data_IF_129171058773
#
_entry.id   IF_129171058773
#
_cell.length_a   1.000
_cell.length_b   1.000
_cell.length_c   1.000
_cell.angle_alpha   90.00
_cell.angle_beta   90.00
_cell.angle_gamma   90.00
#
_symmetry.space_group_name_H-M   'P 1'
#
loop_
_entity.id
_entity.type
_entity.pdbx_description
1 polymer ?
#
# COMPACT_ATOMS: atom_id res chain seq x y z
N UNK A 1 5.24 14.73 12.95
CA UNK A 1 5.07 13.27 12.37
C UNK A 1 5.28 13.13 10.89
N UNK A 2 4.71 13.60 10.14
CA UNK A 2 4.84 13.41 8.32
C UNK A 2 6.02 13.87 7.98
N UNK A 3 6.30 15.05 8.06
CA UNK A 3 7.83 15.88 7.74
C UNK A 3 9.08 14.90 7.73
N UNK A 4 8.94 14.56 9.92
CA UNK A 4 9.75 13.84 10.23
C UNK A 4 9.86 12.34 9.44
N UNK A 5 9.19 11.75 9.09
CA UNK A 5 8.97 10.49 8.43
C UNK A 5 9.08 10.59 6.90
N UNK A 6 9.09 12.03 6.31
CA UNK A 6 9.92 11.94 4.90
C UNK A 6 11.32 12.18 4.82
N UNK A 7 11.76 13.40 6.03
CA UNK A 7 13.19 13.48 6.26
C UNK A 7 13.95 12.40 6.99
N UNK A 8 13.42 11.23 7.40
CA UNK A 8 14.08 9.86 8.30
C UNK A 8 14.17 8.81 6.78
N UNK A 9 13.30 8.91 5.94
CA UNK A 9 12.86 8.28 4.50
C UNK A 9 14.00 8.86 3.33
N UNK A 10 14.60 10.00 3.43
CA UNK A 10 15.21 10.89 2.65
C UNK A 10 16.44 10.80 3.27
N UNK A 11 16.98 10.67 4.50
CA UNK A 11 18.33 10.08 4.78
C UNK A 11 18.54 8.84 4.49
N UNK A 12 17.86 7.74 5.13
CA UNK A 12 18.05 6.30 4.66
C UNK A 12 17.78 6.18 3.09
N UNK A 13 17.79 6.98 1.97
CA UNK A 13 17.58 6.73 0.71
C UNK A 13 16.56 5.42 0.48
N UNK A 14 15.44 5.44 1.24
CA UNK A 14 14.47 4.49 1.04
C UNK A 14 14.49 3.59 -0.51
N UNK A 15 14.58 2.63 -0.40
CA UNK A 15 14.46 1.95 -1.71
C UNK A 15 13.09 1.59 -2.80
N UNK A 16 13.07 1.29 -3.91
CA UNK A 16 11.62 1.09 -4.35
C UNK A 16 10.63 1.78 -4.76
N UNK A 17 10.86 3.39 -4.29
CA UNK A 17 9.86 3.86 -4.26
C UNK A 17 9.42 4.29 -5.94
N UNK A 18 10.18 4.04 -7.33
CA UNK A 18 9.59 3.96 -8.18
C UNK A 18 9.41 2.01 -8.32
N UNK A 19 8.83 1.42 -7.89
CA UNK A 19 9.01 0.27 -8.56
C UNK A 19 6.95 -0.10 -8.57
N UNK A 20 6.75 0.82 -7.97
CA UNK A 20 4.81 0.71 -8.14
C UNK A 20 4.32 0.40 -9.39
N UNK A 21 3.53 -0.31 -9.61
CA UNK A 21 2.54 -0.85 -10.63
C UNK A 21 1.19 -0.46 -10.72
N UNK A 22 0.75 0.25 -11.71
CA UNK A 22 -0.53 0.02 -11.76
C UNK A 22 -1.13 -0.54 -12.61
N UNK A 23 -2.27 -1.03 -12.42
CA UNK A 23 -3.30 -1.97 -12.95
C UNK A 23 -4.42 -1.56 -13.00
N UNK A 24 -4.84 -0.81 -14.40
CA UNK A 24 -6.49 0.06 -14.73
C UNK A 24 -7.09 -1.71 -14.53
N UNK A 25 -8.51 -1.46 -14.80
CA UNK A 25 -9.33 -2.53 -15.56
C UNK A 25 -9.46 -3.53 -16.44
N UNK A 26 -9.08 -2.83 -17.65
CA UNK A 26 -8.47 -4.14 -18.64
C UNK A 26 -6.92 -4.22 -18.09
N UNK A 27 -6.41 -4.01 -17.50
CA UNK A 27 -5.20 -5.01 -17.48
C UNK A 27 -5.84 -6.30 -16.30
N UNK A 28 -6.46 -5.99 -15.23
CA UNK A 28 -7.17 -6.68 -14.49
C UNK A 28 -8.08 -7.80 -15.52
N UNK A 29 -8.75 -7.26 -16.55
CA UNK A 29 -9.39 -8.47 -17.02
C UNK A 29 -8.26 -8.96 -17.61
N UNK A 30 -7.76 -8.75 -18.22
CA UNK A 30 -6.45 -9.47 -19.28
C UNK A 30 -5.94 -10.72 -17.98
N UNK A 31 -5.68 -9.95 -16.62
CA UNK A 31 -4.61 -11.07 -15.57
C UNK A 31 -5.71 -12.21 -15.03
N UNK A 32 -6.98 -11.78 -15.05
CA UNK A 32 -7.99 -12.78 -14.74
C UNK A 32 -7.89 -13.69 -16.10
N UNK A 33 -8.36 -13.28 -17.28
CA UNK A 33 -8.65 -14.30 -18.15
C UNK A 33 -6.98 -14.98 -17.81
N UNK A 34 -6.00 -14.73 -18.33
CA UNK A 34 -4.83 -15.64 -18.01
C UNK A 34 -4.73 -16.01 -16.58
N UNK A 35 -5.28 -15.86 -15.67
CA UNK A 35 -5.14 -16.82 -14.75
C UNK A 35 -6.55 -17.93 -14.43
N UNK A 36 -7.24 -17.12 -14.98
CA UNK A 36 -8.82 -18.09 -14.58
C UNK A 36 -9.07 -19.36 -14.83
N UNK A 37 -8.20 -20.17 -15.11
CA UNK A 37 -7.69 -21.72 -15.52
C UNK A 37 -7.48 -22.10 -14.15
N UNK A 38 -6.45 -21.84 -13.74
CA UNK A 38 -5.65 -22.11 -12.60
C UNK A 38 -6.18 -21.90 -11.30
N UNK A 39 -6.88 -20.95 -10.82
CA UNK A 39 -7.28 -20.53 -9.81
C UNK A 39 -8.78 -21.15 -9.18
N UNK A 40 -9.25 -22.00 -10.13
CA UNK A 40 -10.23 -23.05 -9.49
C UNK A 40 -9.41 -24.31 -8.96
N UNK A 41 -8.09 -24.61 -8.68
CA UNK A 41 -7.56 -25.62 -7.90
C UNK A 41 -8.12 -25.25 -6.73
N UNK A 42 -8.69 -25.84 -5.88
CA UNK A 42 -9.20 -24.96 -4.37
C UNK A 42 -8.00 -24.77 -3.18
N UNK A 43 -7.27 -23.51 -3.50
CA UNK A 43 -7.15 -23.00 -2.60
C UNK A 43 -7.68 -23.12 -1.13
N UNK A 44 -7.24 -23.98 -0.10
CA UNK A 44 -8.02 -23.56 1.28
C UNK A 44 -7.25 -22.59 1.93
N UNK A 45 -8.34 -21.66 1.61
CA UNK A 45 -8.52 -20.00 2.62
C UNK A 45 -8.56 -19.99 4.04
N UNK A 46 -7.48 -19.52 4.75
CA UNK A 46 -7.89 -19.47 6.44
C UNK A 46 -8.36 -18.24 6.59
N UNK A 47 -9.29 -17.55 7.55
CA UNK A 47 -9.46 -16.39 8.09
C UNK A 47 -9.24 -16.40 9.24
N UNK A 48 -8.24 -15.42 9.68
CA UNK A 48 -9.06 -15.18 11.07
C UNK A 48 -8.55 -13.58 10.99
N UNK A 49 -9.78 -13.07 12.40
CA UNK A 49 -9.60 -11.67 12.89
C UNK A 49 -9.52 -11.14 13.51
N UNK A 50 -8.21 -10.50 14.19
CA UNK A 50 -7.43 -9.89 15.06
C UNK A 50 -7.68 -8.24 14.98
N UNK A 51 -7.87 -7.56 16.55
CA UNK A 51 -8.28 -6.77 16.62
C UNK A 51 -6.56 -5.93 16.57
N UNK A 52 -5.84 -5.53 15.89
CA UNK A 52 -4.91 -4.92 15.72
C UNK A 52 -4.19 -4.10 15.03
N UNK A 53 -3.56 -3.24 14.28
CA UNK A 53 -2.71 -2.15 13.64
C UNK A 53 -2.33 -3.17 12.28
N UNK A 54 -2.98 -2.73 11.57
CA UNK A 54 -2.10 -3.31 10.29
C UNK A 54 -0.82 -3.77 9.68
N UNK A 55 0.64 -2.62 10.29
CA UNK A 55 1.62 -2.73 9.83
C UNK A 55 2.10 -3.66 10.88
N UNK A 56 1.35 -3.24 12.40
CA UNK A 56 1.81 -4.50 13.60
C UNK A 56 1.79 -5.83 13.25
N UNK A 57 -0.22 -6.39 12.68
CA UNK A 57 0.18 -7.59 11.82
C UNK A 57 1.10 -7.83 10.80
N UNK A 58 1.06 -7.06 9.95
CA UNK A 58 2.04 -7.36 9.31
C UNK A 58 3.83 -7.94 9.42
N UNK A 59 4.26 -6.53 10.48
CA UNK A 59 5.27 -7.63 11.28
C UNK A 59 5.37 -9.08 11.64
N UNK A 60 4.19 -9.11 12.83
CA UNK A 60 4.10 -10.20 13.76
C UNK A 60 4.02 -11.29 12.38
N UNK A 61 3.50 -11.12 11.54
CA UNK A 61 3.01 -12.47 10.12
C UNK A 61 4.59 -12.36 9.81
N UNK A 62 5.33 -11.30 9.19
CA UNK A 62 6.63 -11.43 8.67
C UNK A 62 7.77 -12.68 9.66
N UNK A 63 7.92 -11.97 11.04
CA UNK A 63 8.33 -12.25 12.03
C UNK A 63 8.21 -13.94 12.22
N UNK A 64 6.68 -14.60 12.21
CA UNK A 64 6.47 -15.80 12.34
C UNK A 64 6.36 -16.86 10.85
N UNK A 65 6.08 -16.25 9.51
CA UNK A 65 6.71 -16.94 8.38
C UNK A 65 7.46 -15.53 7.30
N UNK A 66 8.82 -15.52 7.99
CA UNK A 66 9.76 -14.93 7.07
C UNK A 66 9.68 -15.28 5.55
N UNK A 67 9.41 -16.53 4.77
CA UNK A 67 9.44 -16.84 3.47
C UNK A 67 8.24 -16.75 2.87
N UNK A 68 7.09 -16.33 3.71
CA UNK A 68 5.74 -15.97 2.88
C UNK A 68 6.22 -14.42 2.43
N UNK A 69 5.20 -14.52 1.59
CA UNK A 69 4.53 -13.32 0.62
C UNK A 69 3.84 -12.10 2.07
N UNK A 70 3.93 -11.49 2.28
CA UNK A 70 2.35 -10.04 3.09
C UNK A 70 2.06 -9.19 2.06
N UNK A 71 0.72 -8.98 2.03
CA UNK A 71 0.14 -8.04 0.94
C UNK A 71 -0.59 -7.18 2.22
N UNK A 72 -0.32 -5.66 1.94
CA UNK A 72 -1.42 -5.01 3.05
C UNK A 72 -1.85 -3.94 2.32
N UNK A 73 -3.51 -4.12 2.60
CA UNK A 73 -4.44 -3.58 1.72
C UNK A 73 -4.32 -1.97 2.58
N UNK A 74 -4.54 -1.11 1.09
CA UNK A 74 -5.06 0.19 1.70
C UNK A 74 -6.08 0.87 0.86
N UNK A 75 -7.11 1.10 1.63
CA UNK A 75 -8.06 1.85 1.63
C UNK A 75 -8.15 3.00 0.75
N UNK A 76 -7.36 2.83 -0.67
CA UNK A 76 -7.01 4.05 -0.90
C UNK A 76 -8.22 5.33 -1.39
N UNK A 77 -7.41 6.54 -1.49
CA UNK A 77 -8.32 7.46 -2.04
C UNK A 77 -8.09 7.22 -3.86
N UNK A 78 -8.80 7.80 -4.73
CA UNK A 78 -8.82 7.31 -6.14
C UNK A 78 -8.32 8.54 -6.36
N UNK A 79 -7.93 9.79 -6.23
CA UNK A 79 -7.94 10.91 -6.34
C UNK A 79 -6.50 11.62 -6.25
N UNK A 80 -6.09 11.54 -4.96
CA UNK A 80 -5.00 12.27 -4.44
C UNK A 80 -3.88 11.36 -3.32
N UNK A 81 -3.12 11.27 -3.61
CA UNK A 81 -2.25 10.12 -2.90
C UNK A 81 -1.84 10.30 -1.17
N UNK A 82 -1.86 9.23 -0.98
CA UNK A 82 -2.05 9.24 0.59
C UNK A 82 -3.49 10.17 0.89
N UNK A 83 -4.17 10.24 0.28
CA UNK A 83 -6.04 10.99 1.10
C UNK A 83 -5.58 12.21 1.39
N UNK A 84 -5.57 12.67 2.96
CA UNK A 84 -5.71 13.73 3.19
C UNK A 84 -4.30 13.96 4.35
N UNK A 85 -3.35 12.78 3.96
CA UNK A 85 -2.35 13.00 5.40
C UNK A 85 -1.59 14.07 5.62
N UNK A 86 -1.33 14.99 4.00
CA UNK A 86 -0.93 16.43 4.28
C UNK A 86 -1.66 17.44 4.64
N UNK A 87 -3.00 17.32 4.76
CA UNK A 87 -3.52 18.20 6.01
C UNK A 87 -4.08 17.85 7.31
N UNK A 88 -3.62 16.61 7.57
CA UNK A 88 -3.45 15.91 8.92
C UNK A 88 -4.91 15.12 9.01
N UNK A 89 -5.43 14.74 8.25
CA UNK A 89 -6.41 13.72 8.16
C UNK A 89 -5.55 12.43 8.59
N UNK A 90 -6.50 11.76 9.74
CA UNK A 90 -6.40 10.41 9.90
C UNK A 90 -7.41 9.32 9.65
N UNK A 91 -7.38 8.33 9.08
CA UNK A 91 -7.84 7.51 8.53
C UNK A 91 -6.92 6.03 8.02
N UNK A 92 -7.24 4.94 7.45
CA UNK A 92 -6.17 3.59 7.47
C UNK A 92 -5.30 4.46 5.83
N UNK A 93 -5.30 4.94 5.31
CA UNK A 93 -4.60 5.22 4.19
C UNK A 93 -3.53 6.37 4.90
N UNK A 94 -3.81 7.64 5.77
CA UNK A 94 -2.93 8.35 6.57
C UNK A 94 -2.59 7.45 7.32
N UNK A 95 -2.51 7.19 8.18
CA UNK A 95 -2.12 5.88 8.48
C UNK A 95 -0.74 5.56 8.22
N UNK A 96 -0.99 4.37 7.40
CA UNK A 96 0.10 3.71 6.73
C UNK A 96 0.73 5.11 6.00
N UNK A 97 0.76 5.43 5.59
CA UNK A 97 1.56 6.47 5.29
C UNK A 97 2.51 7.43 5.85
N UNK A 98 1.85 8.16 7.08
CA UNK A 98 2.67 8.51 8.51
C UNK A 98 3.68 7.46 9.04
N UNK A 99 2.99 6.24 8.54
CA UNK A 99 4.20 4.99 9.55
C UNK A 99 5.22 4.75 8.22
N UNK A 100 4.78 4.65 7.08
CA UNK A 100 5.88 3.88 5.74
C UNK A 100 6.54 4.86 4.99
N UNK A 101 6.98 4.21 4.11
CA UNK A 101 7.80 4.44 2.85
C UNK A 101 6.16 5.01 1.53
N UNK A 102 5.71 4.66 2.07
CA UNK A 102 4.30 4.25 1.37
C UNK A 102 3.59 5.78 0.31
N UNK A 103 3.84 6.72 0.92
CA UNK A 103 3.30 8.17 0.47
C UNK A 103 4.64 8.51 -0.17
N UNK A 104 5.72 7.99 -0.37
CA UNK A 104 7.07 8.24 -1.50
C UNK A 104 6.39 7.38 -2.83
N UNK A 105 6.04 6.20 -2.35
CA UNK A 105 5.76 5.42 -3.81
C UNK A 105 4.56 5.90 -4.53
N UNK A 106 3.16 5.94 -3.41
CA UNK A 106 1.99 6.77 -4.13
C UNK A 106 1.98 8.21 -5.03
N UNK A 107 2.81 8.85 -4.64
CA UNK A 107 3.36 10.27 -5.26
C UNK A 107 4.33 9.70 -6.75
N UNK A 108 5.02 8.96 -6.32
CA UNK A 108 6.14 8.10 -7.30
C UNK A 108 5.53 8.83 -8.93
N UNK A 109 6.34 8.84 -10.11
CA UNK A 109 5.98 8.98 -11.14
C UNK A 109 5.15 8.01 -11.64
N UNK A 110 5.59 6.23 -11.28
CA UNK A 110 4.95 5.49 -11.67
C UNK A 110 3.91 5.44 -11.51
N UNK A 111 3.29 5.85 -10.16
CA UNK A 111 1.88 5.72 -9.74
C UNK A 111 0.96 6.73 -9.81
N UNK A 112 1.44 7.76 -11.09
CA UNK A 112 0.55 9.03 -11.45
C UNK A 112 -0.34 8.57 -12.20
N UNK A 113 -0.34 7.36 -13.07
CA UNK A 113 -1.16 7.03 -14.00
C UNK A 113 -3.06 6.18 -13.59
N UNK A 114 -2.52 5.40 -12.22
CA UNK A 114 -3.36 5.46 -11.43
C UNK A 114 -4.67 6.73 -11.18
N UNK A 115 -4.00 8.09 -10.61
CA UNK A 115 -4.98 9.20 -10.11
C UNK A 115 -5.29 9.68 -12.03
N UNK A 116 -4.55 9.99 -12.12
CA UNK A 116 -4.78 10.24 -13.80
C UNK A 116 -6.28 10.20 -14.55
N UNK A 117 -5.94 8.42 -14.66
CA UNK A 117 -7.23 7.66 -14.83
C UNK A 117 -8.95 7.82 -14.16
N UNK A 118 -8.45 7.69 -12.58
CA UNK A 118 -9.52 8.34 -11.67
C UNK A 118 -9.98 9.94 -12.20
N UNK A 119 -9.00 10.57 -12.37
CA UNK A 119 -9.47 12.18 -12.52
C UNK A 119 -10.36 12.28 -13.89
N UNK A 120 -9.89 11.44 -14.85
CA UNK A 120 -10.72 11.31 -15.98
C UNK A 120 -11.70 10.62 -16.46
N UNK A 121 -12.38 9.78 -15.25
CA UNK A 121 -13.66 9.13 -15.51
C UNK A 121 -14.98 9.87 -14.97
N UNK A 122 -14.73 11.21 -14.43
CA UNK A 122 -15.68 12.31 -14.10
C UNK A 122 -17.12 10.98 -12.96
N UNK A 123 -16.65 10.44 -12.73
CA UNK A 123 -17.35 9.93 -11.90
C UNK A 123 -17.04 9.77 -10.37
N UNK A 124 -17.68 9.76 -9.24
CA UNK A 124 -18.08 9.82 -7.98
C UNK A 124 -17.47 8.46 -7.12
N UNK A 125 -17.60 7.79 -8.20
CA UNK A 125 -17.47 6.45 -7.81
C UNK A 125 -15.93 6.33 -8.08
N UNK A 126 -14.85 5.08 -7.80
CA UNK A 126 -13.90 4.27 -8.02
C UNK A 126 -14.03 3.19 -8.75
N UNK A 127 -12.73 2.90 -8.95
CA UNK A 127 -12.95 1.93 -10.20
C UNK A 127 -12.12 0.62 -9.55
N UNK A 128 -12.49 -0.99 -10.38
CA UNK A 128 -11.51 -2.05 -9.60
C UNK A 128 -9.57 -1.62 -9.90
N UNK A 129 -9.50 -0.45 -10.70
CA UNK A 129 -7.85 0.01 -10.27
C UNK A 129 -7.36 -0.32 -9.48
N UNK A 130 -5.87 -0.46 -9.79
CA UNK A 130 -5.08 -0.94 -8.53
C UNK A 130 -3.48 -0.37 -8.46
N UNK A 131 -3.15 -0.19 -7.41
CA UNK A 131 -1.54 0.54 -7.49
C UNK A 131 -1.02 -0.79 -6.52
N UNK A 132 0.17 -1.42 -6.90
CA UNK A 132 0.78 -2.53 -5.61
C UNK A 132 2.10 -1.78 -5.90
N UNK A 133 2.40 -1.16 -4.18
CA UNK A 133 3.35 -0.94 -4.10
C UNK A 133 4.76 -1.93 -3.94
N UNK A 134 5.80 -2.18 -3.82
CA UNK A 134 6.40 -3.06 -3.47
C UNK A 134 7.73 -2.76 -2.59
N UNK A 135 8.00 -3.25 -1.52
CA UNK A 135 9.26 -2.82 -0.80
C UNK A 135 8.71 -1.85 0.02
N UNK A 136 7.79 -1.55 0.45
CA UNK A 136 7.40 -0.66 1.75
C UNK A 136 7.81 -0.79 2.47
N UNK A 137 8.46 0.25 3.06
CA UNK A 137 9.43 0.36 4.52
C UNK A 137 8.68 0.53 5.48
N UNK A 138 8.40 -0.09 6.65
CA UNK A 138 7.73 0.28 7.90
C UNK A 138 8.37 0.81 8.85
N UNK A 139 8.51 2.29 8.96
CA UNK A 139 9.47 2.94 9.90
C UNK A 139 8.69 3.20 11.53
N UNK A 140 7.35 3.52 11.49
CA UNK A 140 6.83 3.41 13.09
C UNK A 140 6.11 2.52 13.58
N UNK A 141 6.14 2.12 14.58
CA UNK A 141 4.85 1.43 15.23
C UNK A 141 3.34 1.89 15.35
N UNK A 142 2.55 1.25 15.68
CA UNK A 142 0.97 1.97 15.68
C UNK A 142 0.61 3.29 16.82
N UNK A 143 1.83 3.55 17.86
CA UNK A 143 2.10 4.29 18.82
C UNK A 143 2.54 5.32 18.52
N UNK A 144 2.83 5.53 16.62
CA UNK A 144 3.98 6.56 15.99
C UNK A 144 5.14 6.39 16.69
N UNK A 145 6.02 5.86 17.58
CA UNK A 145 7.24 5.88 18.03
C UNK A 145 8.25 5.39 17.08
N UNK A 146 9.59 5.17 16.21
CA UNK A 146 10.71 5.02 15.14
C UNK A 146 10.53 3.44 15.81
N UNK A 147 10.47 2.33 14.71
CA UNK A 147 11.64 1.44 14.60
C UNK A 147 12.58 1.49 15.30
N UNK A 148 13.63 0.72 16.15
CA UNK A 148 14.73 0.26 16.45
C UNK A 148 15.11 -0.16 14.74
N UNK A 149 14.78 -1.29 14.42
CA UNK A 149 14.65 -2.08 12.88
C UNK A 149 13.47 -1.60 12.10
N UNK A 150 13.42 -1.52 10.71
CA UNK A 150 13.04 -1.19 9.73
C UNK A 150 12.66 -2.67 9.38
N UNK A 151 10.97 -2.88 8.72
CA UNK A 151 10.21 -3.88 8.77
C UNK A 151 9.92 -3.27 7.18
#
# INVERSE_FOLDING_TARGET
>A
MLEETLSILAQEQAEGLDEAKVFLPDDLERMERMIGKRAHERAVCRYDCVNMDAFALARRLRQAYPQEKILVLNLANPFEPGGGVRRGARAQEEDLCLNSSLLLSLESKAAHRYYAYHCGLRSPFSSDAMILTPKVQIIRDADGSLLQERA
#
